data_IF_397439156175
#
_entry.id   IF_397439156175
#
_cell.length_a   1.000
_cell.length_b   1.000
_cell.length_c   1.000
_cell.angle_alpha   90.00
_cell.angle_beta   90.00
_cell.angle_gamma   90.00
#
_symmetry.space_group_name_H-M   'P 1'
#
loop_
_entity.id
_entity.type
_entity.pdbx_description
1 polymer ?
#
# COMPACT_ATOMS: atom_id res chain seq x y z
N UNK A 1 -25.12 -21.60 25.48
CA UNK A 1 -24.40 -22.20 26.71
C UNK A 1 -25.02 -21.17 27.94
N UNK A 2 -25.03 -19.88 27.46
CA UNK A 2 -26.03 -19.14 28.89
C UNK A 2 -27.11 -19.69 29.50
N UNK A 3 -28.14 -19.34 28.54
CA UNK A 3 -29.28 -20.10 28.34
C UNK A 3 -29.40 -21.83 29.03
N UNK A 4 -28.74 -22.68 28.36
CA UNK A 4 -28.61 -23.89 28.76
C UNK A 4 -28.56 -23.60 30.75
N UNK A 5 -27.55 -22.61 30.97
CA UNK A 5 -27.06 -22.66 32.38
C UNK A 5 -28.03 -22.23 33.45
N UNK A 6 -28.35 -21.38 32.87
CA UNK A 6 -29.28 -20.58 33.47
C UNK A 6 -30.98 -21.27 34.01
N UNK A 7 -31.51 -21.99 32.77
CA UNK A 7 -32.48 -22.73 32.95
C UNK A 7 -32.53 -24.06 34.35
N UNK A 8 -30.63 -24.44 34.13
CA UNK A 8 -30.39 -25.42 34.96
C UNK A 8 -30.42 -25.07 36.90
N UNK A 9 -29.98 -23.80 36.39
CA UNK A 9 -30.46 -22.97 38.09
C UNK A 9 -31.23 -22.66 38.71
N UNK A 10 -32.09 -22.09 38.04
CA UNK A 10 -33.85 -21.85 38.42
C UNK A 10 -33.94 -22.56 39.61
N UNK A 11 -33.98 -24.03 39.11
CA UNK A 11 -34.79 -24.62 40.67
C UNK A 11 -33.67 -23.91 41.95
N UNK A 12 -32.60 -23.30 41.84
CA UNK A 12 -31.99 -23.16 43.26
C UNK A 12 -31.62 -21.55 43.15
N UNK A 13 -32.88 -21.02 42.37
CA UNK A 13 -33.16 -19.53 42.88
C UNK A 13 -31.49 -18.83 42.52
N UNK A 14 -30.23 -19.16 41.45
CA UNK A 14 -29.77 -18.39 41.12
C UNK A 14 -29.70 -17.81 40.10
N UNK A 15 -29.76 -16.40 39.24
CA UNK A 15 -29.59 -15.77 38.37
C UNK A 15 -28.03 -15.87 37.70
N UNK A 16 -28.00 -16.62 36.67
CA UNK A 16 -26.62 -16.36 35.58
C UNK A 16 -26.68 -14.94 35.15
N UNK A 17 -25.64 -13.97 35.49
CA UNK A 17 -25.67 -12.89 34.83
C UNK A 17 -24.57 -12.79 33.52
N UNK A 18 -23.55 -14.03 33.57
CA UNK A 18 -23.02 -13.88 32.73
C UNK A 18 -22.19 -15.05 32.47
N UNK A 19 -21.60 -15.59 31.34
CA UNK A 19 -20.94 -16.74 30.97
C UNK A 19 -19.97 -16.69 30.21
N UNK A 20 -18.56 -17.00 30.43
CA UNK A 20 -17.02 -15.93 29.78
C UNK A 20 -16.40 -17.99 30.13
N UNK A 21 -15.92 -18.17 28.81
CA UNK A 21 -14.62 -19.28 28.75
C UNK A 21 -13.46 -18.61 29.26
N UNK A 22 -13.05 -19.40 30.23
CA UNK A 22 -11.62 -18.76 31.17
C UNK A 22 -10.53 -19.20 29.98
N UNK A 23 -10.60 -20.88 29.49
CA UNK A 23 -9.13 -21.38 28.88
C UNK A 23 -9.74 -22.53 27.65
N UNK A 24 -8.76 -22.56 26.97
CA UNK A 24 -9.35 -23.37 25.92
C UNK A 24 -7.74 -24.11 25.68
N UNK A 25 -7.85 -25.70 26.27
CA UNK A 25 -6.20 -26.00 26.47
C UNK A 25 -6.67 -26.94 24.80
N UNK A 26 -5.60 -26.90 23.89
CA UNK A 26 -5.39 -26.88 22.77
C UNK A 26 -4.06 -28.20 22.55
N UNK A 27 -3.64 -29.17 22.38
CA UNK A 27 -2.38 -30.23 21.99
C UNK A 27 -1.42 -29.17 21.36
N UNK A 28 -0.13 -29.46 22.37
CA UNK A 28 0.74 -28.33 21.01
C UNK A 28 1.20 -28.47 20.06
N UNK A 29 1.29 -29.91 19.66
CA UNK A 29 1.06 -30.34 18.20
C UNK A 29 0.72 -29.52 17.59
N UNK A 30 -0.80 -29.84 17.69
CA UNK A 30 -2.27 -29.21 16.81
C UNK A 30 -2.11 -27.54 16.87
N UNK A 31 -1.55 -26.90 17.82
CA UNK A 31 -1.64 -25.48 17.72
C UNK A 31 -0.27 -25.26 17.00
N UNK A 32 0.98 -25.81 17.13
CA UNK A 32 2.22 -25.78 16.21
C UNK A 32 1.36 -25.57 14.42
N UNK A 33 1.01 -26.61 14.26
CA UNK A 33 0.64 -27.58 12.73
C UNK A 33 -0.36 -25.75 12.37
N UNK A 34 -1.80 -25.56 13.50
CA UNK A 34 -2.61 -24.80 12.62
C UNK A 34 -1.49 -23.18 12.62
N UNK A 35 -0.51 -23.53 13.59
CA UNK A 35 -0.09 -21.58 13.48
C UNK A 35 0.68 -22.02 12.25
N UNK A 36 1.16 -22.55 12.17
CA UNK A 36 2.39 -23.09 10.64
C UNK A 36 0.95 -22.89 9.01
N UNK A 37 0.39 -23.58 8.92
CA UNK A 37 -0.55 -23.40 8.16
C UNK A 37 -1.27 -22.24 8.18
N UNK A 38 -1.70 -21.45 9.05
CA UNK A 38 -2.13 -19.80 9.27
C UNK A 38 -1.56 -18.80 8.68
N UNK A 39 0.22 -18.88 8.89
CA UNK A 39 1.28 -18.29 8.41
C UNK A 39 1.59 -18.30 6.89
N UNK A 40 1.41 -19.57 6.37
CA UNK A 40 1.66 -20.30 5.17
C UNK A 40 0.54 -19.38 4.45
N UNK A 41 -0.49 -19.47 4.51
CA UNK A 41 -2.23 -19.15 4.05
C UNK A 41 -2.21 -17.33 4.17
N UNK A 42 -1.81 -16.56 4.98
CA UNK A 42 -1.23 -15.28 4.97
C UNK A 42 -0.07 -15.24 4.32
N UNK A 43 0.83 -15.41 4.27
CA UNK A 43 2.23 -15.27 3.18
C UNK A 43 1.45 -14.86 1.70
N UNK A 44 0.96 -16.31 1.68
CA UNK A 44 0.08 -16.75 0.24
C UNK A 44 -0.63 -15.56 -0.44
N UNK A 45 -1.80 -14.98 0.57
CA UNK A 45 -2.68 -14.41 0.22
C UNK A 45 -1.55 -12.81 0.25
N UNK A 46 -1.26 -12.41 1.43
CA UNK A 46 -0.63 -11.26 0.87
C UNK A 46 0.63 -10.89 -0.68
N UNK A 47 0.92 -12.03 -1.05
CA UNK A 47 1.65 -12.20 -2.21
C UNK A 47 0.56 -11.73 -3.38
N UNK A 48 -0.70 -12.62 -3.26
CA UNK A 48 -1.97 -12.39 -4.17
C UNK A 48 -2.15 -10.86 -3.88
N UNK A 49 -2.40 -10.04 -3.11
CA UNK A 49 -2.99 -8.39 -2.95
C UNK A 49 -1.56 -7.88 -3.35
N UNK A 50 -0.69 -8.02 -3.27
CA UNK A 50 0.40 -7.77 -3.28
C UNK A 50 0.38 -7.54 -5.13
N UNK A 51 0.48 -8.34 -5.61
CA UNK A 51 0.21 -8.97 -7.04
C UNK A 51 -0.90 -7.61 -7.73
N UNK A 52 -2.02 -8.01 -7.14
CA UNK A 52 -3.33 -7.83 -7.42
C UNK A 52 -3.04 -5.80 -7.68
N UNK A 53 -2.25 -5.26 -6.76
CA UNK A 53 -2.15 -4.22 -6.48
C UNK A 53 -1.26 -3.50 -7.24
N UNK A 54 -0.03 -4.34 -7.49
CA UNK A 54 0.68 -3.71 -8.98
C UNK A 54 0.42 -3.92 -10.29
N UNK A 55 -0.84 -4.48 -10.57
CA UNK A 55 -1.12 -4.49 -11.41
C UNK A 55 -2.47 -3.20 -11.82
N UNK A 56 -3.10 -3.15 -10.46
CA UNK A 56 -3.91 -1.96 -10.43
C UNK A 56 -3.20 -0.62 -10.52
N UNK A 57 -1.95 -0.55 -10.16
CA UNK A 57 -1.00 0.35 -9.95
C UNK A 57 -0.47 0.68 -11.58
N UNK A 58 -0.08 -0.40 -12.24
CA UNK A 58 0.63 -0.52 -13.32
C UNK A 58 -0.20 0.17 -14.81
N UNK A 59 -1.77 -0.54 -14.25
CA UNK A 59 -2.72 0.38 -15.46
C UNK A 59 -3.07 1.45 -15.39
N UNK A 60 -2.89 2.40 -14.09
CA UNK A 60 -3.70 3.25 -13.75
C UNK A 60 -2.13 4.35 -13.98
N UNK A 61 -0.65 4.17 -14.19
CA UNK A 61 0.27 4.93 -14.33
C UNK A 61 0.44 4.85 -16.05
N UNK A 62 -0.24 3.66 -16.66
CA UNK A 62 -0.46 3.60 -18.19
C UNK A 62 -1.11 4.63 -18.71
N UNK A 63 -2.70 4.83 -17.75
CA UNK A 63 -3.98 5.36 -18.38
C UNK A 63 -3.37 6.83 -18.41
N UNK A 64 -2.78 7.06 -17.10
CA UNK A 64 -1.72 8.99 -16.68
C UNK A 64 -1.02 8.86 -17.44
N UNK A 65 -0.11 8.11 -18.33
CA UNK A 65 0.53 8.35 -19.24
C UNK A 65 0.40 8.97 -20.41
N UNK A 66 -0.88 7.81 -20.72
CA UNK A 66 -1.71 7.82 -22.24
C UNK A 66 -2.20 8.91 -22.39
N UNK A 67 -2.80 9.85 -21.06
CA UNK A 67 -3.22 11.19 -20.54
C UNK A 67 -2.27 12.49 -21.32
N UNK A 68 -1.15 11.74 -20.29
CA UNK A 68 -0.17 13.21 -20.72
C UNK A 68 0.36 13.17 -22.04
N UNK A 69 0.54 12.13 -23.00
CA UNK A 69 1.37 12.37 -23.78
C UNK A 69 0.05 12.90 -25.34
N UNK A 70 -1.00 12.55 -25.16
CA UNK A 70 -1.84 13.17 -25.55
C UNK A 70 -1.81 15.20 -25.78
N UNK A 71 -1.17 15.57 -24.13
CA UNK A 71 -0.94 17.38 -24.00
C UNK A 71 0.41 17.18 -24.28
N UNK A 72 1.05 17.83 -24.97
CA UNK A 72 2.16 18.33 -24.94
C UNK A 72 2.58 19.21 -23.70
N UNK A 73 1.69 19.95 -23.27
CA UNK A 73 1.68 21.18 -22.43
C UNK A 73 1.68 20.27 -20.84
N UNK A 74 0.79 19.13 -20.88
CA UNK A 74 1.09 18.31 -19.21
C UNK A 74 2.13 18.20 -18.83
N UNK A 75 3.24 17.64 -19.85
CA UNK A 75 4.34 17.62 -19.43
C UNK A 75 4.91 18.82 -18.80
N UNK A 76 5.28 19.77 -19.38
CA UNK A 76 5.60 20.81 -18.78
C UNK A 76 5.26 21.80 -17.78
N UNK A 77 3.66 21.26 -17.48
CA UNK A 77 3.11 21.25 -16.23
C UNK A 77 3.97 20.47 -14.57
N UNK A 78 4.23 19.39 -15.53
CA UNK A 78 4.61 18.33 -14.43
C UNK A 78 5.88 18.52 -14.00
N UNK A 79 6.80 18.98 -15.08
CA UNK A 79 8.17 19.22 -14.80
C UNK A 79 8.08 20.50 -13.90
N UNK A 80 7.23 21.57 -14.32
CA UNK A 80 7.25 23.11 -12.68
C UNK A 80 6.70 22.53 -11.84
N UNK A 81 6.03 21.81 -11.59
CA UNK A 81 5.46 20.75 -10.41
C UNK A 81 6.41 20.12 -9.64
N UNK A 82 7.64 19.07 -10.35
CA UNK A 82 8.85 18.67 -9.69
C UNK A 82 9.77 19.68 -9.46
N UNK A 83 9.85 20.60 -10.13
CA UNK A 83 10.87 21.98 -9.95
C UNK A 83 9.69 22.55 -8.26
N UNK A 84 8.76 22.64 -8.77
CA UNK A 84 8.39 23.34 -7.04
C UNK A 84 8.63 22.22 -6.09
N UNK A 85 8.21 21.05 -6.32
CA UNK A 85 8.57 20.44 -5.00
C UNK A 85 10.02 20.00 -4.56
N UNK A 86 10.57 20.19 -5.47
CA UNK A 86 12.11 20.45 -5.14
C UNK A 86 12.60 21.32 -4.47
N UNK A 87 12.47 22.33 -4.85
CA UNK A 87 12.73 23.84 -4.34
C UNK A 87 11.95 23.72 -3.19
N UNK A 88 10.88 22.99 -2.74
CA UNK A 88 10.16 23.16 -1.23
C UNK A 88 11.11 22.10 0.13
N UNK A 89 12.21 21.42 -0.63
CA UNK A 89 13.29 20.74 -0.34
C UNK A 89 14.16 21.43 -0.22
N UNK A 90 14.55 22.19 0.81
CA UNK A 90 16.27 22.50 1.16
C UNK A 90 17.64 22.12 0.86
N UNK A 91 17.40 21.58 -0.57
CA UNK A 91 18.80 21.08 -1.11
C UNK A 91 19.16 21.45 -2.18
N UNK A 92 20.34 22.58 -2.21
CA UNK A 92 20.83 23.77 -2.87
C UNK A 92 21.52 22.89 -4.26
N UNK A 93 21.50 22.01 -4.88
CA UNK A 93 21.99 21.55 -6.03
C UNK A 93 20.85 21.16 -7.01
N UNK A 94 20.51 21.57 -7.90
CA UNK A 94 19.19 21.53 -8.95
C UNK A 94 20.24 20.88 -10.21
N UNK A 95 20.37 20.04 -10.72
CA UNK A 95 21.17 19.37 -11.70
C UNK A 95 20.21 19.47 -12.57
N UNK A 96 19.86 20.37 -13.73
CA UNK A 96 18.98 20.84 -14.65
C UNK A 96 19.63 20.03 -16.17
N UNK A 97 18.87 19.32 -16.60
CA UNK A 97 19.56 18.59 -18.06
C UNK A 97 19.08 19.20 -18.96
N UNK A 98 19.87 20.42 -19.69
CA UNK A 98 19.27 21.79 -20.60
C UNK A 98 19.20 20.30 -21.79
N UNK A 99 18.61 20.22 -22.95
CA UNK A 99 18.51 19.51 -24.15
C UNK A 99 20.04 20.08 -24.77
N UNK A 100 20.71 19.40 -25.63
CA UNK A 100 21.91 19.71 -26.35
C UNK A 100 21.21 20.61 -27.18
N UNK A 101 20.35 20.63 -28.02
CA UNK A 101 19.82 21.53 -29.20
C UNK A 101 19.81 23.10 -28.51
N UNK A 102 19.77 23.30 -27.32
CA UNK A 102 19.84 24.76 -26.94
C UNK A 102 20.98 25.18 -26.85
N UNK A 103 21.96 24.34 -26.13
CA UNK A 103 23.71 24.61 -26.28
C UNK A 103 23.93 25.22 -27.71
N UNK A 104 23.42 23.70 -28.51
CA UNK A 104 24.23 23.85 -29.71
C UNK A 104 23.95 25.41 -30.51
N UNK A 105 22.76 25.79 -30.25
CA UNK A 105 22.75 27.15 -30.97
C UNK A 105 23.11 28.07 -30.46
N UNK A 106 23.81 27.81 -29.01
CA UNK A 106 24.44 29.39 -27.78
C UNK A 106 25.98 28.85 -28.62
N UNK A 107 26.32 27.92 -28.81
CA UNK A 107 27.75 27.33 -29.23
C UNK A 107 28.06 27.56 -30.58
N UNK A 108 26.67 27.19 -31.75
CA UNK A 108 27.12 27.68 -33.25
C UNK A 108 27.40 29.43 -33.30
N UNK A 109 26.63 29.94 -32.19
CA UNK A 109 26.99 31.65 -32.79
C UNK A 109 28.22 32.15 -32.43
N UNK A 110 29.37 31.73 -32.49
CA UNK A 110 30.88 32.06 -32.21
C UNK A 110 31.59 31.98 -33.48
N UNK A 111 30.75 31.24 -34.28
CA UNK A 111 31.93 30.92 -36.04
C UNK A 111 31.15 31.69 -36.59
N UNK A 112 31.41 33.30 -36.56
CA UNK A 112 31.47 34.13 -37.41
C UNK A 112 31.80 34.93 -37.15
#
# INVERSE_FOLDING_TARGET
>A
METTLDEATDPWGVKVERVEIKDVRLPVQLQRAMAAEAEAAREARAKVIAAEGEQKASRALREASDVISQSPSALQLRYLQTLNTISAEKNSTIIFPVPMDVISHFLNKKVD
#
